data_IF_765720035258
#
_entry.id   IF_765720035258
#
_cell.length_a   1.000
_cell.length_b   1.000
_cell.length_c   1.000
_cell.angle_alpha   90.00
_cell.angle_beta   90.00
_cell.angle_gamma   90.00
#
_symmetry.space_group_name_H-M   'P 1'
#
loop_
_entity.id
_entity.type
_entity.pdbx_description
1 polymer ?
#
# COMPACT_ATOMS: atom_id res chain seq x y z
N UNK A 1 15.72 -44.68 -37.24
CA UNK A 1 13.90 -44.44 -37.43
C UNK A 1 13.21 -43.92 -36.40
N UNK A 2 12.56 -42.52 -36.54
CA UNK A 2 12.61 -41.90 -34.84
C UNK A 2 11.05 -41.64 -35.41
N UNK A 3 10.33 -42.40 -34.24
CA UNK A 3 9.03 -41.87 -34.00
C UNK A 3 8.67 -40.73 -33.79
N UNK A 4 8.05 -39.46 -34.73
CA UNK A 4 8.08 -38.18 -34.05
C UNK A 4 6.26 -38.24 -33.43
N UNK A 5 6.30 -38.52 -31.71
CA UNK A 5 4.57 -38.21 -31.44
C UNK A 5 4.43 -36.99 -30.87
N UNK A 6 3.17 -36.83 -32.29
CA UNK A 6 2.84 -35.53 -31.58
C UNK A 6 1.81 -35.58 -30.89
N UNK A 7 1.94 -34.95 -29.54
CA UNK A 7 0.41 -35.03 -28.68
C UNK A 7 -0.62 -34.14 -29.30
N UNK A 8 -1.74 -34.57 -29.39
CA UNK A 8 -3.06 -33.32 -29.89
C UNK A 8 -3.61 -33.52 -28.40
N UNK A 9 -4.23 -32.12 -28.59
CA UNK A 9 -4.97 -32.05 -27.31
C UNK A 9 -6.16 -31.37 -27.52
N UNK A 10 -7.17 -31.39 -27.16
CA UNK A 10 -8.58 -31.34 -27.40
C UNK A 10 -8.90 -29.55 -26.94
N UNK A 11 -10.20 -29.00 -27.42
CA UNK A 11 -10.39 -27.89 -27.62
C UNK A 11 -10.76 -27.68 -26.47
N UNK A 12 -11.12 -28.70 -25.38
CA UNK A 12 -11.87 -28.48 -23.66
C UNK A 12 -10.60 -28.14 -23.30
N UNK A 13 -9.34 -29.04 -23.58
CA UNK A 13 -7.88 -29.40 -22.83
C UNK A 13 -7.52 -27.59 -22.75
N UNK A 14 -7.94 -27.57 -24.28
CA UNK A 14 -6.77 -25.78 -24.37
C UNK A 14 -7.85 -24.55 -23.51
N UNK A 15 -9.32 -24.79 -23.41
CA UNK A 15 -9.87 -23.87 -22.62
C UNK A 15 -9.67 -24.15 -21.08
N UNK A 16 -9.37 -25.73 -20.68
CA UNK A 16 -9.18 -25.72 -19.45
C UNK A 16 -8.05 -24.98 -18.69
N UNK A 17 -6.91 -25.16 -19.60
CA UNK A 17 -4.87 -24.72 -19.58
C UNK A 17 -5.38 -23.18 -19.40
N UNK A 18 -5.82 -22.44 -20.50
CA UNK A 18 -6.35 -21.33 -20.25
C UNK A 18 -6.99 -20.60 -18.93
N UNK A 19 -8.09 -21.46 -18.26
CA UNK A 19 -8.58 -20.68 -17.14
C UNK A 19 -7.67 -21.09 -15.94
N UNK A 20 -7.15 -22.36 -15.87
CA UNK A 20 -5.99 -22.67 -15.22
C UNK A 20 -4.57 -21.31 -15.24
N UNK A 21 -4.50 -20.72 -16.16
CA UNK A 21 -3.18 -19.67 -16.38
C UNK A 21 -3.83 -18.60 -15.71
N UNK A 22 -4.86 -18.42 -16.38
CA UNK A 22 -6.15 -16.92 -15.82
C UNK A 22 -5.78 -16.72 -14.26
N UNK A 23 -6.07 -17.62 -13.70
CA UNK A 23 -6.29 -18.14 -12.05
C UNK A 23 -5.08 -17.85 -11.59
N UNK A 24 -3.86 -18.66 -11.75
CA UNK A 24 -2.84 -18.40 -11.48
C UNK A 24 -1.99 -17.23 -11.76
N UNK A 25 -1.89 -16.65 -12.69
CA UNK A 25 -2.26 -15.23 -12.88
C UNK A 25 -2.92 -14.03 -12.25
N UNK A 26 -3.89 -14.28 -11.40
CA UNK A 26 -4.84 -13.44 -10.42
C UNK A 26 -4.15 -13.82 -9.15
N UNK A 27 -3.58 -14.69 -9.07
CA UNK A 27 -3.19 -15.26 -7.74
C UNK A 27 -1.40 -14.60 -7.48
N UNK A 28 -1.14 -13.89 -8.20
CA UNK A 28 0.52 -13.42 -8.54
C UNK A 28 0.02 -12.09 -7.74
N UNK A 29 -1.08 -11.37 -8.35
CA UNK A 29 -1.06 -9.93 -7.87
C UNK A 29 -1.07 -9.45 -6.79
N UNK A 30 -0.03 -8.54 -6.70
CA UNK A 30 0.61 -8.34 -4.98
C UNK A 30 -0.70 -6.41 -5.50
N UNK A 31 -1.60 -6.01 -4.89
CA UNK A 31 -1.86 -4.28 -4.54
C UNK A 31 -0.86 -3.40 -3.94
N UNK A 32 -0.82 -2.45 -4.93
CA UNK A 32 0.23 -2.12 -4.89
C UNK A 32 -0.20 -0.68 -3.93
N UNK A 33 0.13 -0.07 -2.93
CA UNK A 33 -0.83 1.48 -2.72
C UNK A 33 0.42 2.61 -2.38
N UNK A 34 0.24 3.71 -3.27
CA UNK A 34 1.00 4.96 -3.31
C UNK A 34 0.34 6.10 -2.79
N UNK A 35 1.08 7.00 -2.54
CA UNK A 35 0.43 8.22 -2.07
C UNK A 35 1.12 9.68 -1.80
N UNK A 36 0.91 10.54 -2.22
CA UNK A 36 1.71 12.32 -2.21
C UNK A 36 1.04 13.02 -1.55
N UNK A 37 2.00 13.46 -0.83
CA UNK A 37 1.69 14.87 0.34
C UNK A 37 2.07 16.00 -0.56
N UNK A 38 1.87 17.08 -1.68
CA UNK A 38 2.62 18.33 -2.13
C UNK A 38 2.16 19.55 -1.12
N UNK A 39 1.24 19.53 -0.67
CA UNK A 39 0.33 20.69 -0.36
C UNK A 39 -0.48 19.79 0.94
N UNK A 40 -0.71 21.03 1.98
CA UNK A 40 -1.67 20.76 3.46
C UNK A 40 -2.62 21.34 3.17
N UNK A 41 -3.16 21.69 2.47
CA UNK A 41 -4.17 22.44 2.11
C UNK A 41 -5.43 20.97 1.86
N UNK A 42 -4.97 19.97 1.14
CA UNK A 42 -6.14 18.83 0.62
C UNK A 42 -5.15 17.66 1.42
N UNK A 43 -5.17 17.17 2.83
CA UNK A 43 -5.08 16.58 3.30
C UNK A 43 -6.45 15.63 4.21
N UNK A 44 -7.34 15.40 3.11
CA UNK A 44 -8.36 14.42 3.87
C UNK A 44 -8.40 13.31 4.58
N UNK A 45 -7.18 12.73 3.99
CA UNK A 45 -6.52 11.19 3.67
C UNK A 45 -5.53 11.02 5.11
N UNK A 46 -5.82 11.99 6.33
CA UNK A 46 -5.02 11.74 7.08
C UNK A 46 -6.15 11.81 8.39
N UNK A 47 -5.64 11.28 9.47
CA UNK A 47 -6.31 10.94 10.40
C UNK A 47 -5.46 11.37 11.68
N UNK A 48 -5.93 12.61 12.31
CA UNK A 48 -4.96 13.34 13.14
C UNK A 48 -5.55 12.44 15.13
N UNK A 49 -4.26 12.55 15.84
CA UNK A 49 -4.53 12.29 17.28
C UNK A 49 -3.71 12.90 18.02
N UNK A 50 -4.31 14.00 19.18
CA UNK A 50 -3.53 14.33 19.98
C UNK A 50 -3.71 15.75 19.79
N UNK A 51 -2.81 16.98 19.88
CA UNK A 51 -2.11 17.74 18.97
C UNK A 51 -1.47 17.85 18.12
N UNK A 52 -1.78 16.81 16.88
CA UNK A 52 -1.39 16.81 15.53
C UNK A 52 -2.54 17.46 14.96
N UNK A 53 -2.34 18.36 13.66
CA UNK A 53 -3.15 19.54 13.28
C UNK A 53 -2.36 19.88 11.37
N UNK A 54 -3.39 20.57 11.00
CA UNK A 54 -2.48 21.05 9.87
C UNK A 54 -2.35 22.43 9.96
N UNK A 55 -1.60 23.48 9.90
CA UNK A 55 -1.58 24.63 9.75
C UNK A 55 -0.25 24.98 9.28
N UNK A 56 -0.40 25.52 7.78
CA UNK A 56 0.61 25.45 6.79
C UNK A 56 1.04 24.31 6.36
N UNK A 57 1.20 23.60 7.44
CA UNK A 57 2.30 22.08 7.53
C UNK A 57 1.73 21.21 8.34
N UNK A 58 2.10 20.12 8.20
CA UNK A 58 1.64 19.04 9.03
C UNK A 58 2.23 19.01 10.86
N UNK A 59 1.27 19.98 11.45
CA UNK A 59 2.26 19.60 12.71
C UNK A 59 2.07 18.59 13.68
N UNK A 60 3.07 18.31 14.16
CA UNK A 60 2.89 16.67 15.30
C UNK A 60 2.95 17.35 16.96
N UNK A 61 3.08 18.40 16.79
CA UNK A 61 2.97 19.01 18.63
C UNK A 61 2.79 20.26 18.87
N UNK A 62 2.42 21.00 19.81
CA UNK A 62 2.19 22.05 19.47
C UNK A 62 3.74 22.74 19.62
N UNK A 63 3.51 23.90 19.20
CA UNK A 63 4.55 25.10 19.16
C UNK A 63 5.08 26.21 20.12
N UNK A 64 6.00 26.77 20.61
CA UNK A 64 6.24 27.93 21.52
C UNK A 64 5.13 29.33 20.92
N UNK A 65 4.81 28.97 20.31
CA UNK A 65 3.37 30.48 19.71
C UNK A 65 2.23 29.57 20.60
N UNK A 66 1.96 28.55 20.79
CA UNK A 66 1.34 27.92 21.49
C UNK A 66 0.38 28.40 22.96
N UNK A 67 0.31 28.45 24.10
CA UNK A 67 0.75 29.12 25.27
C UNK A 67 0.32 27.99 26.42
N UNK A 68 0.68 26.75 26.00
CA UNK A 68 0.63 25.48 26.80
C UNK A 68 1.90 24.55 26.06
N UNK A 69 2.91 24.77 26.72
CA UNK A 69 4.07 24.17 26.19
C UNK A 69 4.48 22.85 27.00
N UNK A 70 3.47 22.48 27.72
CA UNK A 70 3.47 21.28 28.53
C UNK A 70 2.91 19.87 27.95
N UNK A 71 4.08 18.97 27.95
CA UNK A 71 3.95 17.92 27.27
C UNK A 71 2.84 17.69 26.16
N UNK A 72 3.47 18.18 25.05
CA UNK A 72 2.24 17.85 23.97
C UNK A 72 3.06 16.52 22.89
N UNK A 73 1.85 15.64 22.49
CA UNK A 73 2.25 14.60 21.93
C UNK A 73 0.99 14.43 20.68
N UNK A 74 1.15 14.04 19.30
CA UNK A 74 0.30 14.25 18.55
C UNK A 74 0.78 13.18 17.64
N UNK A 75 -0.25 13.12 16.33
CA UNK A 75 -0.45 11.83 15.55
C UNK A 75 -0.60 11.83 14.25
N UNK A 76 -0.05 11.56 13.09
CA UNK A 76 -1.09 11.76 12.18
C UNK A 76 -0.57 10.43 11.55
N UNK A 77 -2.08 9.75 11.11
CA UNK A 77 -2.10 8.46 10.21
C UNK A 77 -2.62 8.28 8.74
N UNK A 78 -1.97 8.10 7.52
CA UNK A 78 -2.75 7.50 6.90
C UNK A 78 -4.21 6.35 6.34
N UNK A 79 -5.19 6.98 6.44
CA UNK A 79 -6.20 6.21 6.43
C UNK A 79 -6.48 4.80 5.92
N UNK A 80 -5.86 4.76 4.69
CA UNK A 80 -5.78 3.63 4.29
C UNK A 80 -5.32 2.64 4.18
N UNK A 81 -5.06 1.42 5.05
CA UNK A 81 -4.04 0.20 5.50
C UNK A 81 -3.71 -0.20 4.38
N UNK A 82 -2.22 -0.49 4.75
CA UNK A 82 -1.44 -0.96 3.49
C UNK A 82 -1.19 -2.34 4.20
N UNK A 83 -1.21 -3.11 3.88
CA UNK A 83 -0.61 -4.70 4.59
C UNK A 83 0.80 -5.15 4.26
N UNK A 84 1.38 -5.23 4.73
CA UNK A 84 3.10 -5.47 5.10
C UNK A 84 3.56 -7.16 4.89
N UNK A 85 2.69 -7.85 5.61
CA UNK A 85 2.49 -9.12 5.46
C UNK A 85 1.65 -9.52 5.17
N UNK A 86 1.57 -10.64 3.95
CA UNK A 86 0.21 -11.62 4.19
C UNK A 86 0.75 -13.25 5.29
N UNK A 87 -0.34 -13.50 6.09
CA UNK A 87 0.54 -15.11 6.81
C UNK A 87 0.17 -16.40 6.47
N UNK A 88 -0.61 -16.32 5.35
CA UNK A 88 -1.41 -17.35 4.41
C UNK A 88 -0.09 -17.74 3.86
N UNK A 89 0.25 -17.06 3.35
CA UNK A 89 1.87 -17.02 1.27
C UNK A 89 2.83 -16.54 2.27
N UNK A 90 3.04 -15.97 3.55
CA UNK A 90 4.06 -15.04 4.32
C UNK A 90 4.74 -14.38 3.24
N UNK A 91 4.14 -13.85 2.80
CA UNK A 91 4.95 -12.42 1.31
C UNK A 91 4.96 -11.23 2.41
N UNK A 92 6.20 -10.73 2.20
CA UNK A 92 6.14 -9.48 2.59
C UNK A 92 6.20 -8.08 1.69
N UNK A 93 5.40 -7.10 1.94
CA UNK A 93 5.85 -6.17 1.02
C UNK A 93 7.13 -4.85 0.80
N UNK A 94 7.30 -4.69 -0.33
CA UNK A 94 8.25 -3.76 -0.17
C UNK A 94 7.62 -2.59 -0.27
N UNK A 95 8.25 -1.41 0.66
CA UNK A 95 7.93 -0.07 0.66
C UNK A 95 8.89 0.81 0.26
N UNK A 96 8.51 2.05 0.05
CA UNK A 96 9.48 3.35 0.11
C UNK A 96 8.66 4.57 0.76
N UNK A 97 9.45 5.00 1.07
CA UNK A 97 8.62 6.68 2.01
C UNK A 97 9.60 7.54 1.85
N UNK A 98 9.22 8.73 1.32
CA UNK A 98 10.25 10.34 1.30
C UNK A 98 9.33 11.08 2.03
N UNK A 99 10.12 11.61 3.49
CA UNK A 99 9.43 12.90 3.74
C UNK A 99 10.44 13.94 4.24
N UNK A 100 10.21 15.21 4.72
CA UNK A 100 10.82 16.55 4.67
C UNK A 100 9.97 16.81 6.23
N UNK A 101 11.16 17.18 6.84
CA UNK A 101 10.62 17.77 8.57
C UNK A 101 11.34 19.05 8.85
N UNK A 102 10.95 19.87 9.88
CA UNK A 102 11.42 20.86 9.77
C UNK A 102 11.32 21.56 11.49
#
# INVERSE_FOLDING_TARGET
MAVKIIKQFSLKQLQFLVHYLFFYLLCISATSLTFNFRSTAVITNLSFQGEASLDGSLRLTNSAYDDELRWSVGRATFHEPFLLRQNSTRKLADFTSTFTFY
#
